data_IF_851158496638
#
_entry.id   IF_851158496638
#
_cell.length_a   1.000
_cell.length_b   1.000
_cell.length_c   1.000
_cell.angle_alpha   90.00
_cell.angle_beta   90.00
_cell.angle_gamma   90.00
#
_symmetry.space_group_name_H-M   'P 1'
#
loop_
_entity.id
_entity.type
_entity.pdbx_description
1 polymer ?
#
# COMPACT_ATOMS: atom_id res chain seq x y z
N UNK A 1 45.12 -18.06 74.88
CA UNK A 1 43.84 -18.90 75.42
C UNK A 1 43.13 -18.92 73.98
N UNK A 2 43.17 -20.16 73.52
CA UNK A 2 41.96 -21.53 73.77
C UNK A 2 41.01 -20.59 73.08
N UNK A 3 40.12 -21.17 72.41
CA UNK A 3 39.53 -22.57 72.08
C UNK A 3 39.04 -23.28 70.99
N UNK A 4 39.21 -23.89 70.74
CA UNK A 4 38.36 -25.19 68.93
C UNK A 4 37.14 -25.36 69.19
N UNK A 5 36.50 -24.76 67.44
CA UNK A 5 35.76 -26.11 67.39
C UNK A 5 34.76 -25.97 66.11
N UNK A 6 34.85 -26.08 65.17
CA UNK A 6 34.27 -27.26 64.19
C UNK A 6 32.81 -27.03 64.13
N UNK A 7 32.18 -26.96 62.53
CA UNK A 7 31.38 -27.40 62.10
C UNK A 7 30.15 -26.68 61.94
N UNK A 8 29.59 -26.41 60.79
CA UNK A 8 27.80 -27.28 60.33
C UNK A 8 27.74 -26.55 59.01
N UNK A 9 27.30 -27.68 58.26
CA UNK A 9 26.77 -27.78 56.82
C UNK A 9 25.38 -27.59 56.99
N UNK A 10 24.33 -26.68 56.72
CA UNK A 10 22.83 -26.72 56.27
C UNK A 10 22.53 -25.61 55.12
N UNK A 11 22.29 -25.97 53.95
CA UNK A 11 21.03 -25.81 53.35
C UNK A 11 20.93 -24.29 53.13
N UNK A 12 20.80 -23.47 52.18
CA UNK A 12 19.79 -22.74 51.94
C UNK A 12 19.69 -22.47 50.78
N UNK A 13 18.47 -22.58 50.35
CA UNK A 13 18.14 -22.84 48.88
C UNK A 13 18.56 -22.04 47.47
N UNK A 14 18.98 -23.25 46.77
CA UNK A 14 19.34 -22.07 45.17
C UNK A 14 18.03 -21.63 44.45
N UNK A 15 17.84 -20.56 44.51
CA UNK A 15 17.31 -19.00 43.54
C UNK A 15 17.60 -19.66 42.18
N UNK A 16 17.11 -20.26 41.10
CA UNK A 16 17.32 -20.52 39.52
C UNK A 16 17.86 -18.97 39.55
N UNK A 17 19.55 -18.50 39.29
CA UNK A 17 19.60 -17.67 38.40
C UNK A 17 19.11 -17.46 37.07
N UNK A 18 18.10 -16.47 36.45
CA UNK A 18 18.30 -16.45 35.08
C UNK A 18 19.48 -15.79 34.62
N UNK A 19 19.34 -17.07 33.23
CA UNK A 19 20.75 -16.40 32.57
C UNK A 19 20.43 -14.97 32.04
N UNK A 20 21.59 -14.27 31.71
CA UNK A 20 21.28 -12.90 31.38
C UNK A 20 20.67 -12.43 30.22
N UNK A 21 19.97 -11.54 30.00
CA UNK A 21 19.28 -11.01 28.83
C UNK A 21 20.91 -10.91 27.79
N UNK A 22 21.00 -11.83 26.30
CA UNK A 22 21.44 -10.90 25.40
C UNK A 22 21.50 -9.43 25.24
N UNK A 23 22.47 -8.82 25.08
CA UNK A 23 21.93 -7.10 24.64
C UNK A 23 21.45 -7.22 23.69
N UNK A 24 20.72 -6.40 23.49
CA UNK A 24 19.74 -6.05 21.97
C UNK A 24 20.39 -5.55 21.31
N UNK A 25 20.67 -6.51 19.90
CA UNK A 25 21.75 -5.95 18.72
C UNK A 25 20.98 -4.85 17.92
N UNK A 26 20.39 -3.61 18.17
CA UNK A 26 19.85 -2.86 17.77
C UNK A 26 21.27 -1.90 17.60
N UNK A 27 22.51 -2.41 17.42
CA UNK A 27 23.72 -1.15 16.86
C UNK A 27 23.89 -2.69 15.84
N UNK A 28 23.64 -3.45 15.08
CA UNK A 28 24.78 -4.02 14.09
C UNK A 28 25.11 -2.88 13.09
N UNK A 29 26.05 -2.25 12.73
CA UNK A 29 26.24 -1.88 11.22
C UNK A 29 26.15 -2.59 10.53
N UNK A 30 25.17 -2.02 9.24
CA UNK A 30 24.63 -3.26 7.99
C UNK A 30 25.48 -4.10 7.40
N UNK A 31 26.10 -5.20 7.93
CA UNK A 31 27.05 -5.82 7.12
C UNK A 31 26.10 -6.23 5.98
N UNK A 32 27.59 -5.67 4.73
CA UNK A 32 27.04 -6.38 3.74
C UNK A 32 26.17 -8.17 3.36
N UNK A 33 26.58 -8.84 4.75
CA UNK A 33 26.03 -10.29 4.98
C UNK A 33 24.58 -9.78 4.72
N UNK A 34 24.25 -8.94 5.20
CA UNK A 34 22.46 -8.93 5.56
C UNK A 34 21.57 -8.85 4.63
N UNK A 35 21.75 -7.92 3.56
CA UNK A 35 21.25 -8.70 2.15
C UNK A 35 20.94 -9.87 1.51
N UNK A 36 22.27 -10.44 1.94
CA UNK A 36 22.12 -11.72 1.42
C UNK A 36 21.00 -12.99 1.50
N UNK A 37 21.11 -13.06 3.00
CA UNK A 37 20.24 -13.86 3.81
C UNK A 37 18.78 -13.43 3.44
N UNK A 38 18.45 -11.50 3.33
CA UNK A 38 17.30 -11.63 3.09
C UNK A 38 16.51 -11.52 1.42
N UNK A 39 17.45 -11.96 0.69
CA UNK A 39 17.33 -12.46 -0.59
C UNK A 39 16.99 -13.75 -0.62
N UNK A 40 18.01 -14.92 0.04
CA UNK A 40 17.79 -16.12 -0.03
C UNK A 40 15.93 -16.44 0.86
N UNK A 41 15.89 -15.52 1.40
CA UNK A 41 14.42 -15.33 2.24
C UNK A 41 13.42 -15.46 1.18
N UNK A 42 13.72 -14.21 0.57
CA UNK A 42 12.67 -13.47 -0.37
C UNK A 42 12.47 -14.41 -1.35
N UNK A 43 13.27 -15.13 -2.06
CA UNK A 43 13.37 -16.90 -2.65
C UNK A 43 12.06 -17.66 -2.30
N UNK A 44 12.24 -18.31 -0.94
CA UNK A 44 11.53 -19.20 -0.33
C UNK A 44 10.02 -18.76 0.21
N UNK A 45 10.09 -16.87 -0.02
CA UNK A 45 8.30 -16.62 -0.19
C UNK A 45 7.76 -16.36 -1.06
N UNK A 46 8.51 -16.31 -1.98
CA UNK A 46 7.76 -16.41 -3.32
C UNK A 46 7.83 -17.86 -4.11
N UNK A 47 8.57 -18.02 -3.68
CA UNK A 47 8.05 -20.04 -4.00
C UNK A 47 7.07 -20.65 -3.36
N UNK A 48 6.90 -19.99 -2.27
CA UNK A 48 5.83 -20.53 -1.63
C UNK A 48 4.83 -19.99 -1.80
N UNK A 49 4.18 -18.18 -2.14
CA UNK A 49 3.01 -18.00 -2.13
C UNK A 49 3.03 -18.11 -3.74
N UNK A 50 3.60 -18.00 -4.75
CA UNK A 50 3.56 -18.80 -6.23
C UNK A 50 2.71 -20.26 -6.18
N UNK A 51 2.88 -21.00 -5.03
CA UNK A 51 2.49 -22.50 -5.14
C UNK A 51 1.42 -21.98 -4.41
N UNK A 52 0.25 -21.02 -3.87
CA UNK A 52 -0.96 -21.27 -4.05
C UNK A 52 -1.48 -20.36 -4.68
N UNK A 53 -0.84 -19.42 -5.24
CA UNK A 53 -1.67 -17.92 -6.14
C UNK A 53 -0.62 -17.80 -7.40
N UNK A 54 -1.01 -18.08 -8.44
CA UNK A 54 -0.31 -17.78 -9.31
C UNK A 54 -0.73 -16.78 -9.88
N UNK A 55 -1.54 -15.97 -9.67
CA UNK A 55 -2.07 -14.59 -9.45
C UNK A 55 -1.37 -12.87 -8.90
N UNK A 56 -0.54 -13.55 -8.00
CA UNK A 56 -0.07 -12.23 -7.44
C UNK A 56 0.96 -11.49 -7.48
N UNK A 57 1.25 -10.56 -7.39
CA UNK A 57 2.31 -9.22 -8.05
C UNK A 57 3.21 -9.18 -6.76
N UNK A 58 4.41 -9.34 -6.89
CA UNK A 58 5.60 -9.20 -6.17
C UNK A 58 6.31 -8.48 -6.32
N UNK A 59 6.24 -7.35 -4.91
CA UNK A 59 6.94 -5.94 -5.59
C UNK A 59 7.67 -6.17 -4.22
N UNK A 60 8.96 -5.67 -4.13
CA UNK A 60 10.19 -5.56 -3.41
C UNK A 60 10.88 -4.11 -3.00
N UNK A 61 10.77 -3.70 -1.84
CA UNK A 61 10.89 -2.36 -1.59
C UNK A 61 12.51 -2.85 -0.99
N UNK A 62 13.45 -1.98 -1.58
CA UNK A 62 15.02 -1.96 -1.25
C UNK A 62 14.83 -0.63 -0.28
N UNK A 63 14.95 -1.03 1.06
CA UNK A 63 14.44 0.36 2.09
C UNK A 63 15.78 0.74 2.69
N UNK A 64 15.54 2.00 3.42
CA UNK A 64 16.56 3.12 3.99
C UNK A 64 17.71 3.45 3.18
N UNK A 65 17.74 4.07 2.02
CA UNK A 65 18.77 4.35 0.69
C UNK A 65 18.50 5.41 1.43
N UNK A 66 18.88 6.17 2.53
CA UNK A 66 18.91 7.58 2.84
C UNK A 66 20.97 7.74 2.76
N UNK A 67 21.36 7.16 3.77
CA UNK A 67 22.57 6.70 3.75
C UNK A 67 24.05 6.50 2.80
N UNK A 68 23.12 6.44 1.34
CA UNK A 68 24.12 5.75 0.45
C UNK A 68 24.18 6.89 -0.82
N UNK A 69 25.05 6.77 -1.30
CA UNK A 69 25.55 7.83 -2.55
C UNK A 69 24.84 7.00 -3.23
N UNK A 70 24.02 7.64 -4.88
CA UNK A 70 23.33 7.42 -5.80
C UNK A 70 24.23 6.47 -6.47
N UNK A 71 25.68 6.14 -6.39
CA UNK A 71 26.17 5.38 -7.50
C UNK A 71 25.84 4.10 -6.77
N UNK A 72 26.34 3.99 -5.08
CA UNK A 72 25.95 3.07 -4.35
C UNK A 72 24.62 2.49 -4.53
N UNK A 73 23.15 3.20 -4.66
CA UNK A 73 21.76 3.13 -4.68
C UNK A 73 21.96 2.15 -5.82
N UNK A 74 22.18 2.43 -7.10
CA UNK A 74 22.07 2.06 -8.54
C UNK A 74 23.09 0.41 -8.12
N UNK A 75 24.06 0.80 -7.97
CA UNK A 75 24.85 -0.30 -7.96
C UNK A 75 24.04 -1.74 -6.80
N UNK A 76 23.88 -1.35 -5.65
CA UNK A 76 22.87 -2.11 -4.93
C UNK A 76 22.06 -2.41 -5.46
N UNK A 77 20.64 -1.68 -6.15
CA UNK A 77 19.92 -2.14 -6.97
C UNK A 77 20.01 -3.21 -8.19
N UNK A 78 21.13 -3.02 -8.74
CA UNK A 78 21.55 -3.91 -10.04
C UNK A 78 21.93 -4.93 -9.36
N UNK A 79 22.54 -5.21 -8.52
CA UNK A 79 23.08 -6.47 -7.75
C UNK A 79 22.08 -7.31 -7.03
N UNK A 80 21.53 -6.71 -6.10
CA UNK A 80 19.97 -7.12 -5.41
C UNK A 80 18.98 -7.87 -6.79
N UNK A 81 18.89 -6.84 -7.48
CA UNK A 81 17.66 -7.14 -8.78
C UNK A 81 18.76 -8.75 -9.79
N UNK A 82 19.70 -8.67 -9.95
CA UNK A 82 20.31 -9.30 -10.84
C UNK A 82 20.45 -11.03 -9.89
N UNK A 83 20.35 -10.64 -8.75
CA UNK A 83 20.63 -12.25 -7.32
C UNK A 83 19.20 -12.33 -7.47
N UNK A 84 18.76 -11.53 -7.12
CA UNK A 84 16.94 -12.44 -7.09
C UNK A 84 16.25 -13.09 -8.25
N UNK A 85 16.70 -12.26 -9.36
CA UNK A 85 16.43 -12.93 -10.56
C UNK A 85 17.20 -14.50 -10.81
N UNK A 86 18.19 -14.23 -10.41
CA UNK A 86 19.19 -15.60 -10.92
C UNK A 86 18.77 -16.79 -9.61
N UNK A 87 17.96 -16.25 -8.65
CA UNK A 87 17.76 -17.50 -7.53
C UNK A 87 16.02 -17.68 -8.72
N UNK A 88 15.40 -17.00 -8.81
CA UNK A 88 14.40 -17.31 -9.90
C UNK A 88 14.53 -18.02 -11.16
N UNK A 89 15.27 -17.96 -11.74
CA UNK A 89 15.64 -18.60 -13.10
C UNK A 89 16.07 -20.39 -12.36
N UNK A 90 16.55 -20.30 -11.26
CA UNK A 90 17.59 -21.63 -11.22
C UNK A 90 16.43 -22.43 -10.19
N UNK A 91 14.98 -21.99 -9.95
CA UNK A 91 13.83 -22.62 -9.42
C UNK A 91 12.97 -22.69 -10.62
N UNK A 92 13.11 -22.33 -11.97
CA UNK A 92 12.23 -22.77 -12.99
C UNK A 92 10.95 -21.85 -13.09
N UNK A 93 11.24 -20.67 -12.03
CA UNK A 93 9.83 -19.85 -12.35
C UNK A 93 10.14 -18.92 -13.03
N UNK A 94 10.32 -18.69 -14.69
CA UNK A 94 10.71 -17.57 -15.26
C UNK A 94 9.13 -16.81 -15.37
N UNK A 95 8.14 -16.92 -15.34
CA UNK A 95 6.95 -16.27 -15.60
C UNK A 95 6.81 -15.06 -13.88
N UNK A 96 7.69 -15.04 -13.11
CA UNK A 96 7.27 -13.92 -12.06
C UNK A 96 8.55 -12.82 -12.12
N UNK A 97 7.68 -12.04 -12.79
CA UNK A 97 8.28 -10.62 -13.37
C UNK A 97 8.25 -10.09 -11.55
N UNK A 98 9.51 -9.82 -11.18
CA UNK A 98 9.90 -9.06 -9.38
C UNK A 98 9.63 -7.26 -10.15
N UNK A 99 9.13 -6.29 -9.25
CA UNK A 99 9.17 -5.02 -9.45
C UNK A 99 10.42 -4.66 -8.40
N UNK A 100 11.38 -3.98 -8.55
CA UNK A 100 11.95 -3.42 -7.35
C UNK A 100 11.69 -2.12 -7.40
N UNK A 101 11.85 -1.43 -6.40
CA UNK A 101 11.55 0.08 -5.64
C UNK A 101 12.53 0.66 -4.74
N UNK A 102 12.93 1.72 -4.66
CA UNK A 102 14.17 2.17 -3.77
C UNK A 102 13.05 3.25 -3.09
N UNK A 103 13.36 2.82 -1.62
CA UNK A 103 12.00 3.77 -0.58
C UNK A 103 13.12 3.76 0.58
N UNK A 104 12.49 5.14 1.09
CA UNK A 104 13.27 5.85 2.28
C UNK A 104 11.92 6.79 2.74
N UNK A 105 12.03 6.81 4.22
CA UNK A 105 10.66 7.40 4.90
C UNK A 105 10.87 8.71 5.21
N UNK A 106 12.01 9.53 5.05
CA UNK A 106 12.44 10.95 4.75
C UNK A 106 12.20 11.58 3.27
N UNK A 107 12.04 10.31 2.34
CA UNK A 107 11.76 11.57 0.75
C UNK A 107 10.17 10.42 0.38
N UNK A 108 9.52 11.65 -0.11
CA UNK A 108 8.57 10.79 -0.82
C UNK A 108 8.77 10.20 -1.51
N UNK A 109 9.48 9.27 -2.22
CA UNK A 109 9.68 8.02 -2.66
C UNK A 109 9.57 6.61 -2.11
N UNK A 110 8.79 6.61 -0.97
CA UNK A 110 8.29 5.58 -0.40
C UNK A 110 6.71 5.64 -0.77
N UNK A 111 6.12 7.34 -0.70
CA UNK A 111 4.60 6.86 -0.98
C UNK A 111 4.23 7.25 -2.95
N UNK A 112 5.27 7.15 -3.27
CA UNK A 112 5.78 6.89 -5.29
C UNK A 112 5.30 5.31 -5.26
N UNK A 113 6.17 5.16 -4.72
CA UNK A 113 6.40 3.34 -4.94
C UNK A 113 5.16 2.85 -4.42
N UNK A 114 4.27 2.99 -3.11
CA UNK A 114 3.52 2.71 -2.97
C UNK A 114 2.04 2.87 -4.35
N UNK A 115 2.15 4.07 -4.39
CA UNK A 115 1.42 4.35 -5.44
C UNK A 115 1.16 3.45 -6.88
N UNK A 116 2.82 3.14 -7.19
CA UNK A 116 2.73 2.20 -8.41
C UNK A 116 2.22 1.28 -7.83
N UNK A 117 1.94 0.59 -6.88
CA UNK A 117 1.74 -0.99 -6.34
C UNK A 117 0.37 -0.94 -6.24
N UNK A 118 -0.13 0.48 -5.69
CA UNK A 118 -1.54 0.44 -5.57
C UNK A 118 -2.67 0.87 -7.03
N UNK A 119 -1.96 0.80 -7.99
CA UNK A 119 -2.49 1.00 -9.31
C UNK A 119 -2.22 -0.06 -10.38
N UNK A 120 -1.32 -1.29 -9.65
CA UNK A 120 -1.12 -2.20 -10.12
C UNK A 120 -2.51 -3.16 -9.81
N UNK A 121 -3.13 -2.64 -8.05
CA UNK A 121 -3.87 -3.59 -7.91
C UNK A 121 -5.44 -3.50 -7.98
N UNK A 122 -5.99 -2.30 -9.03
CA UNK A 122 -6.47 -1.69 -9.13
C UNK A 122 -7.10 -1.86 -11.29
N UNK A 123 -7.50 -2.91 -11.29
CA UNK A 123 -7.94 -3.07 -12.86
C UNK A 123 -8.92 -2.29 -13.42
N UNK A 124 -9.31 -1.06 -12.97
CA UNK A 124 -9.81 -0.26 -13.60
C UNK A 124 -9.01 1.26 -14.09
N UNK A 125 -8.04 0.97 -13.78
CA UNK A 125 -6.24 2.05 -13.96
C UNK A 125 -6.95 3.13 -15.01
N UNK A 126 -6.96 1.87 -16.55
CA UNK A 126 -7.23 2.59 -17.60
C UNK A 126 -8.44 3.57 -17.91
N UNK A 127 -9.62 2.96 -17.24
CA UNK A 127 -10.68 4.13 -17.51
C UNK A 127 -10.43 5.19 -16.29
N UNK A 128 -9.83 5.30 -15.75
CA UNK A 128 -9.73 6.63 -14.97
C UNK A 128 -8.63 7.34 -15.85
N UNK A 129 -7.13 7.00 -15.56
CA UNK A 129 -6.46 7.58 -17.39
C UNK A 129 -7.14 8.30 -18.01
N UNK A 130 -8.22 7.31 -18.52
CA UNK A 130 -9.06 7.99 -19.89
C UNK A 130 -9.87 8.75 -19.33
N UNK A 131 -10.67 9.17 -18.33
CA UNK A 131 -11.21 10.09 -18.05
C UNK A 131 -10.67 11.28 -17.41
N UNK A 132 -8.98 11.16 -16.90
CA UNK A 132 -7.90 12.09 -16.56
C UNK A 132 -7.86 13.23 -17.77
N UNK A 133 -7.72 12.27 -18.57
CA UNK A 133 -7.19 12.84 -20.17
C UNK A 133 -8.14 13.60 -20.78
N UNK A 134 -9.32 13.07 -20.86
CA UNK A 134 -10.34 13.74 -20.91
C UNK A 134 -10.68 15.06 -20.28
N UNK A 135 -10.50 15.17 -19.62
CA UNK A 135 -10.58 16.66 -18.31
C UNK A 135 -9.28 17.88 -18.47
N UNK A 136 -8.42 16.91 -18.74
CA UNK A 136 -6.95 17.45 -18.74
C UNK A 136 -7.06 18.69 -20.44
N UNK A 137 -7.60 17.34 -21.74
CA UNK A 137 -7.33 17.85 -22.86
C UNK A 137 -8.59 19.02 -23.08
N UNK A 138 -9.71 19.07 -22.22
CA UNK A 138 -10.79 19.70 -22.91
C UNK A 138 -10.95 21.40 -21.52
N UNK A 139 -9.55 21.01 -20.24
CA UNK A 139 -9.60 21.98 -19.32
C UNK A 139 -8.28 22.99 -19.54
N UNK A 140 -7.08 22.29 -20.78
CA UNK A 140 -6.16 22.77 -20.72
C UNK A 140 -5.01 23.30 -19.67
N UNK A 141 -5.28 21.87 -18.94
CA UNK A 141 -4.40 21.45 -17.89
C UNK A 141 -2.96 21.31 -18.43
N UNK A 142 -1.88 21.12 -17.79
CA UNK A 142 -0.72 20.89 -17.78
C UNK A 142 -0.70 19.19 -17.04
N UNK A 143 -0.83 19.24 -16.35
CA UNK A 143 -1.15 17.74 -15.35
C UNK A 143 -1.95 18.10 -14.60
N UNK A 144 -2.26 16.58 -13.97
CA UNK A 144 -3.40 15.82 -13.17
C UNK A 144 -3.35 15.00 -12.33
N UNK A 145 -3.16 14.94 -10.90
CA UNK A 145 -3.32 13.83 -10.13
C UNK A 145 -4.68 13.55 -9.42
N UNK A 146 -5.25 12.03 -9.23
CA UNK A 146 -6.05 11.40 -8.37
C UNK A 146 -5.04 10.83 -6.97
N UNK A 147 -5.44 12.02 -5.82
CA UNK A 147 -5.02 11.67 -4.85
C UNK A 147 -5.72 11.22 -4.02
N UNK A 148 -5.38 10.38 -2.77
CA UNK A 148 -6.04 9.89 -1.47
C UNK A 148 -5.48 10.51 -0.43
N UNK A 149 -5.93 11.51 -0.31
CA UNK A 149 -5.93 12.86 0.99
C UNK A 149 -5.12 12.12 2.26
N UNK A 150 -5.36 11.11 2.92
CA UNK A 150 -4.75 10.43 4.48
C UNK A 150 -3.48 9.47 4.30
N UNK A 151 -3.52 8.87 2.60
CA UNK A 151 -2.40 8.74 2.38
C UNK A 151 -1.13 8.70 1.57
N UNK A 152 -1.63 9.78 0.93
CA UNK A 152 -0.79 10.47 0.20
C UNK A 152 -0.61 9.48 -1.31
N UNK A 153 -1.32 9.08 -1.25
CA UNK A 153 -0.95 8.32 -2.37
C UNK A 153 -1.95 8.65 -3.48
N UNK A 154 -1.39 8.32 -4.81
CA UNK A 154 -1.65 9.29 -6.42
C UNK A 154 -2.40 7.60 -6.34
N UNK A 155 -4.14 7.79 -6.86
CA UNK A 155 -4.55 6.52 -7.66
C UNK A 155 -4.45 6.60 -8.93
N UNK A 156 -4.46 7.52 -9.44
CA UNK A 156 -4.58 7.86 -10.68
C UNK A 156 -3.89 8.65 -11.02
N UNK A 157 -3.19 8.92 -12.81
CA UNK A 157 -2.34 9.85 -12.85
C UNK A 157 -2.64 10.08 -14.55
N UNK A 158 -2.46 10.70 -15.43
CA UNK A 158 -2.39 11.41 -16.28
C UNK A 158 -1.84 10.87 -17.45
N UNK A 159 -1.36 10.61 -18.69
CA UNK A 159 -0.32 9.95 -19.67
C UNK A 159 0.93 10.18 -19.30
N UNK A 160 0.66 12.09 -19.26
CA UNK A 160 2.15 12.46 -19.04
C UNK A 160 3.13 11.43 -17.76
N UNK A 161 4.70 11.52 -18.35
CA UNK A 161 5.29 10.78 -17.34
C UNK A 161 5.05 11.70 -15.89
N UNK A 162 5.11 11.13 -14.49
CA UNK A 162 5.68 11.57 -13.58
C UNK A 162 6.78 11.88 -13.38
N UNK A 163 6.84 13.39 -12.74
CA UNK A 163 7.80 14.01 -12.59
C UNK A 163 7.59 13.40 -10.72
N UNK A 164 8.94 13.67 -10.52
CA UNK A 164 9.21 13.14 -8.79
C UNK A 164 8.72 14.52 -7.99
N UNK A 165 9.71 15.50 -8.59
CA UNK A 165 9.68 17.22 -8.17
C UNK A 165 8.15 17.23 -8.38
N UNK A 166 7.42 17.17 -9.13
CA UNK A 166 6.06 17.71 -8.96
C UNK A 166 5.07 16.84 -8.24
N UNK A 167 5.68 15.52 -7.62
CA UNK A 167 4.70 14.50 -6.97
C UNK A 167 4.67 15.69 -5.50
N UNK A 168 6.67 16.08 -5.26
CA UNK A 168 6.27 16.15 -3.66
C UNK A 168 6.06 17.45 -3.42
N UNK A 169 5.83 18.30 -4.66
CA UNK A 169 5.23 20.14 -4.53
C UNK A 169 3.50 19.39 -4.18
N UNK A 170 2.80 18.38 -4.68
CA UNK A 170 1.35 17.95 -4.26
C UNK A 170 1.57 17.78 -2.92
N UNK A 171 2.09 16.76 -2.28
CA UNK A 171 2.36 16.60 -1.51
C UNK A 171 2.12 17.69 0.20
N UNK A 172 3.09 18.41 -0.39
CA UNK A 172 3.49 19.54 0.85
C UNK A 172 2.26 20.67 0.13
N UNK A 173 1.77 20.54 -0.75
CA UNK A 173 0.52 21.19 -1.05
C UNK A 173 -0.90 20.92 0.05
N UNK A 174 -0.63 19.37 -0.24
CA UNK A 174 -2.16 18.97 0.50
C UNK A 174 -1.75 19.00 1.73
N UNK A 175 -0.34 18.62 2.32
CA UNK A 175 -0.81 18.94 3.59
C UNK A 175 -0.52 20.67 4.36
N UNK A 176 -0.38 21.12 3.90
CA UNK A 176 -0.50 22.77 3.39
C UNK A 176 -2.11 23.01 3.49
N UNK A 177 -2.73 22.59 3.29
CA UNK A 177 -4.49 22.26 2.73
C UNK A 177 -5.12 22.08 4.28
N UNK A 178 -4.04 20.55 4.51
CA UNK A 178 -4.91 19.60 5.68
C UNK A 178 -4.91 21.02 6.75
N UNK A 179 -3.59 21.18 7.06
CA UNK A 179 -2.77 21.84 8.76
C UNK A 179 -3.74 23.12 8.48
N UNK A 180 -3.79 24.03 7.08
CA UNK A 180 -5.07 25.09 7.49
C UNK A 180 -6.24 24.65 7.47
N UNK A 181 -6.88 23.47 7.03
CA UNK A 181 -8.36 23.06 7.40
C UNK A 181 -8.36 22.87 8.90
N UNK A 182 -7.13 22.16 9.42
CA UNK A 182 -7.65 21.66 10.53
C UNK A 182 -7.69 22.90 11.52
N UNK A 183 -6.58 23.72 11.40
CA UNK A 183 -6.89 24.88 12.21
C UNK A 183 -8.20 26.07 11.92
N UNK A 184 -9.00 26.39 10.97
CA UNK A 184 -9.34 26.72 10.56
C UNK A 184 -11.09 26.87 10.37
N UNK A 185 -11.10 25.12 10.42
CA UNK A 185 -12.08 24.37 9.79
C UNK A 185 -13.55 24.83 10.78
N UNK A 186 -14.53 25.09 10.38
CA UNK A 186 -15.79 25.10 11.30
C UNK A 186 -16.21 23.99 12.04
N UNK A 187 -15.86 23.85 12.75
CA UNK A 187 -15.87 22.91 14.27
C UNK A 187 -17.38 22.72 14.68
N UNK A 188 -18.01 22.69 14.02
CA UNK A 188 -19.58 23.22 13.93
C UNK A 188 -20.34 22.21 13.62
N UNK A 189 -20.09 21.14 13.08
CA UNK A 189 -21.11 19.96 13.01
C UNK A 189 -20.15 18.20 13.73
N UNK A 190 -20.53 17.29 14.55
CA UNK A 190 -20.16 16.43 14.87
C UNK A 190 -20.17 15.10 14.14
N UNK A 191 -19.17 15.10 12.85
CA UNK A 191 -19.11 14.65 11.81
C UNK A 191 -17.60 14.19 11.89
N UNK A 192 -17.23 13.53 11.73
CA UNK A 192 -15.85 13.45 11.53
C UNK A 192 -15.36 13.96 10.40
N UNK A 193 -13.81 14.53 10.19
CA UNK A 193 -13.73 15.38 8.98
C UNK A 193 -13.72 16.54 8.53
N UNK A 194 -13.33 17.35 8.77
CA UNK A 194 -12.65 18.89 8.02
C UNK A 194 -12.83 19.20 6.58
N UNK A 195 -13.56 18.54 5.97
CA UNK A 195 -13.66 18.76 4.65
C UNK A 195 -14.81 19.43 4.28
N UNK A 196 -15.44 20.55 3.62
CA UNK A 196 -16.18 21.01 3.09
C UNK A 196 -16.76 20.33 1.58
N UNK A 197 -17.32 20.02 1.16
CA UNK A 197 -18.10 19.35 0.00
C UNK A 197 -17.62 20.01 -1.63
N UNK A 198 -17.30 21.60 -1.11
CA UNK A 198 -17.39 22.94 -2.09
C UNK A 198 -16.07 23.22 -2.97
N UNK A 199 -14.97 22.32 -2.23
CA UNK A 199 -13.78 22.67 -2.41
C UNK A 199 -12.92 21.12 -3.41
N UNK A 200 -12.95 21.27 -4.71
CA UNK A 200 -11.91 20.04 -5.37
C UNK A 200 -12.64 18.60 -4.83
N UNK A 201 -12.94 17.97 -3.98
CA UNK A 201 -13.55 17.27 -3.46
C UNK A 201 -14.21 16.26 -4.67
N UNK A 202 -13.16 14.97 -4.65
CA UNK A 202 -13.88 14.04 -5.77
C UNK A 202 -15.20 13.23 -4.91
N UNK A 203 -14.49 12.81 -3.91
CA UNK A 203 -15.51 11.95 -2.74
C UNK A 203 -14.47 11.53 -1.35
N UNK A 204 -15.27 11.39 -0.32
CA UNK A 204 -14.37 12.29 1.19
C UNK A 204 -13.01 11.30 1.10
N UNK A 205 -12.61 10.72 0.52
CA UNK A 205 -11.27 10.51 0.71
C UNK A 205 -9.82 11.01 -0.59
N UNK A 206 -10.59 11.49 -1.78
CA UNK A 206 -9.98 11.61 -3.07
C UNK A 206 -9.81 12.92 -3.34
N UNK A 207 -8.53 13.80 -3.47
CA UNK A 207 -8.44 14.98 -3.93
C UNK A 207 -8.37 14.84 -5.45
N UNK A 208 -8.43 15.39 -6.44
CA UNK A 208 -7.65 16.08 -7.63
C UNK A 208 -6.74 17.33 -7.13
N UNK A 209 -5.46 17.25 -7.97
CA UNK A 209 -4.56 18.19 -7.97
C UNK A 209 -4.15 18.52 -9.05
N UNK A 210 -4.17 19.68 -9.97
CA UNK A 210 -4.16 19.92 -11.01
C UNK A 210 -3.04 21.14 -11.29
N UNK A 211 -2.24 20.69 -11.90
CA UNK A 211 -1.23 22.02 -12.57
C UNK A 211 -1.59 22.98 -13.56
N UNK A 212 -1.78 23.80 -13.82
CA UNK A 212 -2.30 25.08 -14.65
C UNK A 212 -1.39 26.30 -14.87
N UNK A 213 -1.44 26.54 -15.81
CA UNK A 213 -0.84 28.17 -16.63
C UNK A 213 -1.94 28.43 -16.26
N UNK A 214 -1.29 30.28 -15.52
CA UNK A 214 -1.93 31.12 -15.41
C UNK A 214 -2.96 31.94 -16.45
N UNK A 215 -2.28 31.81 -17.75
CA UNK A 215 -3.00 32.08 -18.58
C UNK A 215 -4.31 31.08 -19.19
N UNK A 216 -4.61 29.99 -18.50
CA UNK A 216 -5.20 29.45 -18.71
C UNK A 216 -6.58 29.16 -17.48
N UNK A 217 -6.27 29.77 -16.38
CA UNK A 217 -6.96 29.92 -15.25
C UNK A 217 -8.12 31.00 -15.11
N UNK A 218 -8.00 32.11 -16.45
CA UNK A 218 -8.71 32.82 -16.30
C UNK A 218 -10.37 32.57 -17.37
N UNK A 219 -10.25 30.77 -17.64
CA UNK A 219 -11.55 30.41 -17.65
C UNK A 219 -12.27 29.20 -16.88
N UNK A 220 -11.47 29.79 -15.82
CA UNK A 220 -12.20 29.33 -13.85
C UNK A 220 -13.92 28.47 -14.44
N UNK A 221 -14.78 29.19 -14.84
CA UNK A 221 -16.48 28.73 -15.02
C UNK A 221 -16.20 27.09 -16.01
N UNK A 222 -15.33 27.12 -16.99
CA UNK A 222 -15.23 26.15 -17.72
C UNK A 222 -14.80 24.73 -16.98
N UNK A 223 -13.76 25.21 -16.05
CA UNK A 223 -13.01 24.15 -15.57
C UNK A 223 -13.59 23.76 -14.27
N UNK A 224 -14.66 24.30 -13.67
CA UNK A 224 -15.73 24.34 -12.73
C UNK A 224 -16.57 23.30 -13.25
N UNK A 225 -17.09 23.84 -14.68
CA UNK A 225 -18.28 22.88 -15.01
C UNK A 225 -17.96 21.57 -16.00
N UNK A 226 -16.38 21.31 -15.98
CA UNK A 226 -15.80 20.18 -16.67
C UNK A 226 -15.42 19.48 -15.36
N UNK A 227 -14.98 20.04 -14.52
CA UNK A 227 -14.73 19.10 -12.69
C UNK A 227 -15.97 18.65 -12.74
N UNK A 228 -16.80 19.03 -12.33
CA UNK A 228 -18.27 18.57 -11.70
C UNK A 228 -18.51 17.40 -12.70
N UNK A 229 -18.59 17.32 -14.45
CA UNK A 229 -18.85 16.39 -15.07
C UNK A 229 -18.23 14.93 -14.67
N UNK A 230 -16.50 15.60 -14.32
CA UNK A 230 -15.49 14.38 -13.88
C UNK A 230 -15.79 13.87 -12.69
N UNK A 231 -16.01 14.65 -11.59
CA UNK A 231 -16.81 14.23 -10.10
C UNK A 231 -17.75 12.72 -10.55
N UNK A 232 -18.86 13.33 -11.18
CA UNK A 232 -19.58 12.79 -11.26
C UNK A 232 -19.87 11.18 -12.37
N UNK A 233 -18.55 11.36 -13.23
CA UNK A 233 -18.06 10.42 -13.58
C UNK A 233 -17.34 9.26 -13.29
N UNK A 234 -16.41 10.02 -12.07
CA UNK A 234 -15.81 8.99 -11.07
C UNK A 234 -16.34 8.65 -10.32
N UNK A 235 -17.91 8.88 -9.66
CA UNK A 235 -18.69 8.87 -8.62
C UNK A 235 -19.27 7.35 -9.31
N UNK A 236 -19.52 7.66 -10.82
CA UNK A 236 -20.63 6.83 -11.66
C UNK A 236 -19.48 4.78 -11.57
N UNK A 237 -18.27 5.31 -11.70
CA UNK A 237 -17.47 4.15 -11.88
C UNK A 237 -17.25 3.57 -10.78
N UNK A 238 -16.86 3.86 -9.64
CA UNK A 238 -16.90 3.21 -8.35
C UNK A 238 -17.82 2.86 -7.89
N UNK A 239 -19.37 3.22 -8.21
CA UNK A 239 -20.29 2.43 -7.78
C UNK A 239 -20.46 1.53 -8.95
N UNK A 240 -20.49 1.12 -10.53
CA UNK A 240 -20.34 0.32 -10.49
C UNK A 240 -19.38 -1.02 -10.30
N UNK A 241 -18.46 -0.59 -9.83
CA UNK A 241 -17.53 -1.40 -9.18
C UNK A 241 -18.75 -1.98 -7.76
N UNK A 242 -18.79 -1.24 -6.72
CA UNK A 242 -19.64 -1.75 -6.25
C UNK A 242 -20.98 -2.77 -6.25
N UNK A 243 -21.62 -2.23 -7.24
CA UNK A 243 -22.41 -3.37 -7.84
C UNK A 243 -21.70 -4.55 -8.58
N UNK A 244 -20.96 -4.48 -9.02
CA UNK A 244 -20.14 -5.79 -9.41
C UNK A 244 -19.50 -6.72 -8.49
N UNK A 245 -19.34 -6.22 -7.45
CA UNK A 245 -18.55 -6.97 -6.22
C UNK A 245 -20.01 -7.47 -5.64
N UNK A 246 -21.15 -6.79 -5.61
CA UNK A 246 -22.37 -6.99 -4.76
C UNK A 246 -22.69 -8.34 -5.54
N UNK A 247 -22.92 -8.26 -6.70
CA UNK A 247 -23.29 -9.67 -7.80
C UNK A 247 -22.40 -10.70 -7.75
N UNK A 248 -21.37 -9.98 -7.41
CA UNK A 248 -20.06 -11.24 -7.46
C UNK A 248 -20.09 -12.08 -6.38
N UNK A 249 -20.59 -11.42 -5.35
CA UNK A 249 -20.95 -11.98 -4.21
C UNK A 249 -22.29 -12.53 -4.01
N UNK A 250 -23.37 -12.22 -4.56
CA UNK A 250 -24.59 -12.81 -4.86
C UNK A 250 -24.43 -13.81 -5.77
N UNK A 251 -23.70 -14.15 -6.84
CA UNK A 251 -23.66 -15.41 -7.74
C UNK A 251 -22.85 -16.43 -7.05
N UNK A 252 -21.60 -16.10 -6.15
CA UNK A 252 -21.26 -16.61 -5.30
C UNK A 252 -22.05 -17.58 -3.85
N UNK A 253 -23.14 -16.71 -3.61
CA UNK A 253 -23.91 -17.33 -2.35
C UNK A 253 -24.99 -17.79 -3.14
N UNK A 254 -25.69 -17.58 -4.65
CA UNK A 254 -26.76 -18.21 -5.29
C UNK A 254 -25.80 -19.80 -6.05
N UNK A 255 -24.29 -20.18 -6.10
CA UNK A 255 -24.06 -20.97 -6.22
C UNK A 255 -23.53 -21.84 -4.99
N UNK A 256 -23.30 -21.15 -3.70
CA UNK A 256 -23.29 -21.99 -3.08
C UNK A 256 -24.99 -23.16 -2.59
N UNK A 257 -25.93 -22.23 -2.52
CA UNK A 257 -27.37 -22.67 -2.37
C UNK A 257 -28.19 -23.43 -3.04
N UNK A 258 -27.27 -23.39 -4.35
CA UNK A 258 -27.29 -24.77 -4.90
C UNK A 258 -26.66 -25.34 -5.21
N UNK A 259 -25.57 -25.63 -4.36
CA UNK A 259 -24.92 -26.80 -3.85
C UNK A 259 -25.61 -27.60 -2.99
N UNK A 260 -26.25 -26.88 -1.87
CA UNK A 260 -26.82 -27.65 -0.73
C UNK A 260 -28.35 -27.98 -0.86
N UNK A 261 -28.87 -27.90 -2.45
CA UNK A 261 -29.92 -28.09 -2.13
C UNK A 261 -29.84 -29.37 -3.46
N UNK A 262 -29.13 -29.54 -3.90
CA UNK A 262 -28.77 -30.56 -5.38
C UNK A 262 -28.44 -31.50 -4.40
N UNK A 263 -28.35 -31.78 -3.22
CA UNK A 263 -28.14 -32.84 -2.20
C UNK A 263 -29.11 -33.28 -1.72
N UNK A 264 -30.42 -33.32 -1.52
CA UNK A 264 -31.35 -33.64 -1.14
C UNK A 264 -32.40 -34.57 -1.56
N UNK A 265 -31.74 -35.52 -1.84
CA UNK A 265 -33.06 -36.60 -2.78
C UNK A 265 -32.71 -38.26 -2.10
N UNK A 266 -33.65 -38.72 -1.13
CA UNK A 266 -34.00 -39.73 -0.82
C UNK A 266 -33.05 -40.74 -0.28
N UNK A 267 -32.67 -40.85 1.55
CA UNK A 267 -32.28 -42.17 2.17
C UNK A 267 -33.22 -41.89 3.42
N UNK A 268 -34.00 -42.01 3.59
CA UNK A 268 -34.78 -42.63 4.95
C UNK A 268 -34.10 -42.95 5.88
N UNK A 269 -34.24 -42.55 6.66
CA UNK A 269 -34.35 -43.33 8.09
C UNK A 269 -33.98 -42.72 9.56
N UNK A 270 -34.88 -43.23 10.57
CA UNK A 270 -35.44 -42.31 11.79
C UNK A 270 -33.98 -42.58 12.66
N UNK A 271 -33.63 -41.35 13.35
CA UNK A 271 -33.43 -41.87 15.12
C UNK A 271 -33.26 -40.14 15.75
N UNK A 272 -33.68 -40.49 16.65
CA UNK A 272 -33.85 -39.67 17.91
C UNK A 272 -33.06 -37.80 17.84
N UNK A 273 -33.72 -37.05 18.57
CA UNK A 273 -33.94 -36.64 19.62
C UNK A 273 -33.47 -36.89 20.77
N UNK A 274 -32.41 -35.84 21.24
CA UNK A 274 -32.58 -35.42 22.63
C UNK A 274 -31.31 -34.79 22.94
N UNK A 275 -31.74 -33.46 23.71
CA UNK A 275 -30.16 -32.82 24.32
C UNK A 275 -29.54 -31.93 23.66
#
# INVERSE_FOLDING_TARGET
MGLRRSGKSSTEGGIPKCPPARPCSWRAPIRSDDYVEAVSRLHLTVTRAYKVNTNINFEVFIHKVDGLSDDHKIQKQRDIHRRANDDLVDAGLQSINLSFYLTSIYDHSIFEAFSKVVQKLIPQLPTLENLLNIFISNSCIEKAFLFDVLSKIYIATDSSPVDMSTYELCCDMIDVVIDISCIYGPADTGSDLPYDKESMEVTEFLAVVCFLRTESFERKGLIDYNFHCFKSAIQEVFDVRLRIQKNRKLLSQRRWSKLTTGSGGILSTNAARLC
#
